data_IF_935211553480
#
_entry.id   IF_935211553480
#
_cell.length_a   1.000
_cell.length_b   1.000
_cell.length_c   1.000
_cell.angle_alpha   90.00
_cell.angle_beta   90.00
_cell.angle_gamma   90.00
#
_symmetry.space_group_name_H-M   'P 1'
#
loop_
_entity.id
_entity.type
_entity.pdbx_description
1 polymer ?
#
# COMPACT_ATOMS: atom_id res chain seq x y z
N UNK A 1 56.98 -27.63 -6.27
CA UNK A 1 55.68 -28.27 -6.91
C UNK A 1 54.85 -28.66 -5.50
N UNK A 2 54.18 -27.69 -5.44
CA UNK A 2 52.52 -27.84 -4.54
C UNK A 2 51.92 -26.38 -5.24
N UNK A 3 50.29 -26.91 -5.56
CA UNK A 3 48.98 -27.60 -4.25
C UNK A 3 48.34 -27.76 -5.99
N UNK A 4 47.52 -28.88 -6.01
CA UNK A 4 46.56 -28.93 -6.64
C UNK A 4 45.56 -28.31 -6.24
N UNK A 5 44.67 -27.66 -6.71
CA UNK A 5 42.96 -27.45 -6.16
C UNK A 5 42.00 -28.22 -5.53
N UNK A 6 41.59 -28.12 -4.85
CA UNK A 6 40.11 -28.55 -3.93
C UNK A 6 39.42 -27.77 -3.27
N UNK A 7 38.39 -27.05 -3.60
CA UNK A 7 37.21 -26.26 -2.90
C UNK A 7 36.77 -27.57 -2.63
N UNK A 8 36.36 -27.82 -1.45
CA UNK A 8 34.96 -28.20 -0.67
C UNK A 8 33.88 -27.98 -0.80
N UNK A 9 32.69 -27.68 -1.51
CA UNK A 9 31.79 -27.34 -1.13
C UNK A 9 30.99 -28.57 -0.35
N UNK A 10 30.58 -27.89 0.87
CA UNK A 10 30.21 -28.40 1.71
C UNK A 10 28.98 -29.04 1.99
N UNK A 11 28.70 -30.70 1.37
CA UNK A 11 27.18 -31.64 1.51
C UNK A 11 26.53 -31.21 2.74
N UNK A 12 25.83 -30.33 2.50
CA UNK A 12 24.12 -30.37 3.44
C UNK A 12 23.76 -31.80 3.93
N UNK A 13 24.21 -32.54 4.57
CA UNK A 13 23.86 -33.76 4.73
C UNK A 13 22.05 -33.86 4.98
N UNK A 14 21.87 -35.21 5.07
CA UNK A 14 20.61 -35.12 5.45
C UNK A 14 20.10 -35.39 6.72
N UNK A 15 21.13 -35.34 7.42
CA UNK A 15 21.19 -35.41 9.30
C UNK A 15 21.44 -34.17 9.51
N UNK A 16 21.74 -33.15 8.51
CA UNK A 16 21.81 -31.59 8.87
C UNK A 16 20.42 -30.72 9.15
N UNK A 17 19.83 -31.49 7.86
CA UNK A 17 18.56 -31.01 7.82
C UNK A 17 17.47 -31.61 8.58
N UNK A 18 17.68 -32.76 8.82
CA UNK A 18 16.78 -33.16 9.73
C UNK A 18 16.75 -32.40 11.14
N UNK A 19 18.41 -32.30 11.97
CA UNK A 19 18.67 -31.10 12.69
C UNK A 19 18.05 -29.91 13.00
N UNK A 20 17.77 -29.24 11.55
CA UNK A 20 17.52 -28.06 11.47
C UNK A 20 15.82 -27.63 11.61
N UNK A 21 15.39 -29.00 11.06
CA UNK A 21 13.97 -29.09 11.12
C UNK A 21 13.69 -29.33 12.20
N UNK A 22 14.09 -30.19 13.13
CA UNK A 22 13.76 -30.63 14.56
C UNK A 22 13.85 -29.38 15.66
N UNK A 23 15.09 -28.51 15.04
CA UNK A 23 15.47 -27.48 15.93
C UNK A 23 14.30 -26.48 15.39
N UNK A 24 13.24 -26.33 14.10
CA UNK A 24 12.61 -25.32 14.36
C UNK A 24 11.02 -26.36 14.36
N UNK A 25 11.23 -27.21 14.65
CA UNK A 25 9.78 -27.99 15.19
C UNK A 25 9.60 -27.71 17.11
N UNK A 26 11.15 -27.85 17.32
CA UNK A 26 10.83 -27.54 18.79
C UNK A 26 11.19 -25.88 19.08
N UNK A 27 11.73 -24.77 17.82
CA UNK A 27 11.41 -23.49 18.15
C UNK A 27 9.76 -23.29 18.35
N UNK A 28 8.78 -23.98 17.28
CA UNK A 28 7.09 -24.39 17.30
C UNK A 28 6.78 -24.55 18.36
N UNK A 29 7.14 -25.22 18.66
CA UNK A 29 6.76 -26.36 20.30
C UNK A 29 7.01 -25.32 21.48
N UNK A 30 8.58 -25.04 21.23
CA UNK A 30 8.48 -24.20 22.67
C UNK A 30 8.73 -22.98 22.84
N UNK A 31 8.67 -22.17 21.26
CA UNK A 31 8.26 -20.67 21.43
C UNK A 31 7.36 -20.69 21.88
N UNK A 32 6.02 -19.95 22.76
CA UNK A 32 5.07 -19.35 22.98
C UNK A 32 5.46 -18.67 22.00
N UNK A 33 4.08 -18.68 20.63
CA UNK A 33 3.96 -17.67 20.25
C UNK A 33 3.62 -16.82 21.39
N UNK A 34 3.91 -16.02 21.58
CA UNK A 34 3.50 -14.64 22.72
C UNK A 34 3.11 -14.33 21.44
N UNK A 35 1.24 -14.51 21.67
CA UNK A 35 0.06 -13.50 20.99
C UNK A 35 0.86 -12.17 21.11
N UNK A 36 1.49 -11.70 20.34
CA UNK A 36 2.22 -10.56 20.23
C UNK A 36 0.56 -9.35 20.00
N UNK A 37 0.16 -9.19 21.10
CA UNK A 37 -0.69 -8.50 21.32
C UNK A 37 -0.40 -6.98 20.42
N UNK A 38 -1.57 -6.31 20.60
CA UNK A 38 -1.36 -4.34 19.78
C UNK A 38 -0.49 -4.00 21.39
N UNK A 39 -0.15 -4.57 22.40
CA UNK A 39 0.24 -4.07 23.49
C UNK A 39 1.32 -4.32 24.09
N UNK A 40 1.93 -5.36 23.30
CA UNK A 40 2.91 -5.90 23.56
C UNK A 40 3.81 -5.07 21.98
N UNK A 41 3.45 -4.57 20.85
CA UNK A 41 4.20 -3.72 19.90
C UNK A 41 4.32 -2.62 20.05
N UNK A 42 3.10 -1.82 21.32
CA UNK A 42 3.20 -0.69 21.28
C UNK A 42 3.24 0.37 22.55
N UNK A 43 3.97 0.68 22.86
CA UNK A 43 4.63 1.50 24.22
C UNK A 43 3.68 2.74 24.59
N UNK A 44 3.33 2.98 24.92
CA UNK A 44 1.94 4.27 25.51
C UNK A 44 3.12 5.21 26.35
N UNK A 45 3.41 6.70 25.77
CA UNK A 45 3.44 7.48 26.53
C UNK A 45 3.08 8.97 26.51
N UNK A 46 2.02 9.17 27.81
CA UNK A 46 1.29 10.24 27.72
C UNK A 46 -0.11 10.43 26.88
N UNK A 47 -0.44 8.92 26.30
CA UNK A 47 -1.37 8.86 25.44
C UNK A 47 -1.20 8.46 24.21
N UNK A 48 0.31 8.66 23.72
CA UNK A 48 0.67 8.51 22.59
C UNK A 48 1.63 7.51 22.59
N UNK A 49 1.59 6.74 20.96
CA UNK A 49 1.85 5.45 21.13
C UNK A 49 3.70 5.98 20.88
N UNK A 50 4.42 5.41 21.42
CA UNK A 50 5.71 6.00 21.61
C UNK A 50 6.67 4.88 20.58
N UNK A 51 6.37 4.32 19.86
CA UNK A 51 7.11 3.74 18.56
C UNK A 51 6.86 5.20 17.12
N UNK A 52 6.75 5.86 17.64
CA UNK A 52 6.88 7.45 16.82
C UNK A 52 8.32 7.68 16.99
N UNK A 53 9.05 6.88 16.32
CA UNK A 53 10.54 7.62 16.29
C UNK A 53 9.90 9.02 15.38
N UNK A 54 10.28 9.80 16.29
CA UNK A 54 10.13 10.77 15.40
C UNK A 54 10.64 11.36 14.47
N UNK A 55 9.79 11.78 13.39
CA UNK A 55 10.45 11.52 11.75
C UNK A 55 10.33 9.96 11.16
N UNK A 56 9.84 9.42 11.23
CA UNK A 56 9.80 8.01 10.78
C UNK A 56 8.61 7.66 10.30
N UNK A 57 7.50 7.60 11.03
CA UNK A 57 6.13 7.84 10.14
C UNK A 57 5.28 8.81 9.67
N UNK A 58 5.54 9.10 7.55
CA UNK A 58 4.61 9.85 7.67
C UNK A 58 3.42 9.66 7.65
N UNK A 59 2.50 11.04 7.52
CA UNK A 59 0.96 10.50 8.01
C UNK A 59 0.26 11.46 7.39
N UNK A 60 -0.61 11.31 6.13
CA UNK A 60 -1.29 11.71 5.83
C UNK A 60 -2.53 11.46 6.08
N UNK A 61 -3.71 12.45 6.54
CA UNK A 61 -5.14 12.36 7.36
C UNK A 61 -6.17 12.76 5.88
N UNK A 62 -7.11 12.01 6.04
CA UNK A 62 -8.65 12.57 5.09
C UNK A 62 -9.12 13.44 6.50
N UNK A 63 -10.32 14.51 6.16
CA UNK A 63 -11.07 14.76 6.93
C UNK A 63 -11.82 13.73 8.07
N UNK A 64 -12.33 12.75 6.92
CA UNK A 64 -12.82 11.32 7.65
C UNK A 64 -12.75 10.01 7.24
N UNK A 65 -13.49 9.31 8.77
CA UNK A 65 -13.19 7.75 7.46
C UNK A 65 -13.90 7.53 6.80
N UNK A 66 -14.28 6.72 5.41
CA UNK A 66 -15.46 6.03 4.99
C UNK A 66 -16.50 6.36 5.94
N UNK A 67 -16.61 5.58 7.12
CA UNK A 67 -17.77 5.87 7.90
C UNK A 67 -18.41 7.19 8.41
N UNK A 68 -17.65 7.84 8.37
CA UNK A 68 -18.43 9.40 9.29
C UNK A 68 -18.24 10.39 8.08
N UNK A 69 -18.08 9.97 7.01
CA UNK A 69 -18.26 10.26 5.60
C UNK A 69 -19.73 10.56 5.54
N UNK A 70 -20.44 10.72 6.49
CA UNK A 70 -22.28 10.56 5.59
C UNK A 70 -22.56 11.94 6.71
N UNK A 71 -21.76 12.34 7.46
CA UNK A 71 -22.35 13.05 8.57
C UNK A 71 -21.91 14.83 8.38
N UNK A 72 -22.95 15.68 8.39
CA UNK A 72 -22.51 17.23 7.95
C UNK A 72 -22.76 17.53 6.86
N UNK A 73 -22.02 18.64 6.04
CA UNK A 73 -22.15 18.98 5.16
C UNK A 73 -21.28 18.56 4.18
N UNK A 74 -20.30 17.06 4.68
CA UNK A 74 -19.84 15.53 2.96
C UNK A 74 -21.29 14.74 3.08
N UNK A 75 -22.61 14.84 3.53
CA UNK A 75 -23.70 14.04 2.90
C UNK A 75 -24.26 14.80 1.54
N UNK A 76 -24.28 16.30 1.24
CA UNK A 76 -24.41 16.59 -0.19
C UNK A 76 -23.27 16.01 -1.22
N UNK A 77 -22.06 15.61 -1.00
CA UNK A 77 -21.15 15.77 -1.94
C UNK A 77 -20.94 13.94 -2.21
N UNK A 78 -21.04 13.10 -1.05
CA UNK A 78 -21.41 12.00 -1.19
C UNK A 78 -22.68 11.23 -1.83
N UNK A 79 -22.50 10.01 -2.44
CA UNK A 79 -23.32 9.05 -2.51
C UNK A 79 -24.25 8.55 -1.57
N UNK A 80 -25.72 8.11 -1.60
CA UNK A 80 -26.91 7.84 -0.27
C UNK A 80 -25.99 6.89 -0.40
N UNK A 81 -25.38 5.71 -0.56
CA UNK A 81 -24.85 4.21 -0.34
C UNK A 81 -23.00 4.44 -0.25
N UNK A 82 -22.42 4.63 0.75
CA UNK A 82 -21.46 5.28 1.44
C UNK A 82 -20.11 3.38 2.00
N UNK A 83 -21.39 2.89 2.63
CA UNK A 83 -20.78 1.95 3.89
C UNK A 83 -19.99 0.71 3.28
N UNK A 84 -19.88 1.15 1.67
CA UNK A 84 -18.92 -0.52 1.13
C UNK A 84 -17.87 -0.23 0.17
N UNK A 85 -17.43 1.19 -0.22
CA UNK A 85 -16.42 1.43 -0.95
C UNK A 85 -14.76 1.40 -0.55
N UNK A 86 -14.52 0.15 0.33
CA UNK A 86 -13.21 0.32 0.75
C UNK A 86 -11.95 -0.54 0.21
N UNK A 87 -12.72 -1.44 -0.76
CA UNK A 87 -12.16 -2.21 -1.45
C UNK A 87 -12.06 -1.46 -3.31
N UNK A 88 -12.40 -0.43 -3.38
CA UNK A 88 -12.70 0.38 -4.72
C UNK A 88 -11.76 1.44 -4.14
N UNK A 89 -11.57 2.14 -2.72
CA UNK A 89 -10.79 3.07 -2.29
C UNK A 89 -9.08 2.26 -2.37
N UNK A 90 -9.01 1.39 -1.85
CA UNK A 90 -7.89 0.95 -1.88
C UNK A 90 -6.86 0.24 -3.09
N UNK A 91 -8.03 -0.28 -4.21
CA UNK A 91 -7.42 -0.35 -5.78
C UNK A 91 -7.42 0.92 -6.51
N UNK A 92 -7.61 1.67 -6.40
CA UNK A 92 -7.93 3.68 -6.67
C UNK A 92 -6.64 4.35 -6.27
N UNK A 93 -6.21 3.83 -4.72
CA UNK A 93 -5.45 4.86 -3.99
C UNK A 93 -4.01 3.76 -4.73
N UNK A 94 -4.18 2.51 -4.69
CA UNK A 94 -2.81 2.02 -5.15
C UNK A 94 -2.30 2.28 -6.20
N UNK A 95 -3.45 2.17 -6.98
CA UNK A 95 -3.15 2.29 -8.64
C UNK A 95 -2.24 3.70 -9.12
N UNK A 96 -3.49 4.81 -8.44
CA UNK A 96 -3.20 6.18 -8.97
C UNK A 96 -1.66 6.30 -8.29
N UNK A 97 -1.57 5.94 -6.56
CA UNK A 97 -0.31 6.52 -6.45
C UNK A 97 1.02 5.80 -6.45
N UNK A 98 0.69 4.47 -6.95
CA UNK A 98 1.70 4.10 -7.50
C UNK A 98 2.36 4.48 -8.43
N UNK A 99 0.89 4.95 -9.53
CA UNK A 99 1.46 5.34 -10.81
C UNK A 99 2.09 7.23 -10.62
N UNK A 100 2.59 7.40 -9.58
CA UNK A 100 3.12 8.94 -9.55
C UNK A 100 4.45 8.67 -8.92
N UNK A 101 5.07 7.18 -8.79
CA UNK A 101 6.17 6.64 -9.50
C UNK A 101 7.67 7.14 -9.07
N UNK A 102 8.11 8.84 -8.75
CA UNK A 102 8.88 8.92 -8.13
C UNK A 102 8.33 10.21 -7.00
N UNK A 103 9.27 10.37 -5.69
CA UNK A 103 8.80 10.56 -4.51
C UNK A 103 8.50 12.37 -4.54
N UNK A 104 9.26 12.89 -5.53
CA UNK A 104 8.66 14.00 -6.13
C UNK A 104 7.37 14.09 -6.16
N UNK A 105 7.07 13.66 -7.02
CA UNK A 105 5.58 13.80 -7.31
C UNK A 105 4.75 13.35 -5.84
N UNK A 106 5.45 12.36 -5.02
CA UNK A 106 4.10 12.27 -4.23
C UNK A 106 4.55 13.37 -2.92
N UNK A 107 5.42 14.22 -3.14
CA UNK A 107 4.83 15.53 -2.36
C UNK A 107 4.10 16.34 -2.61
N UNK A 108 3.84 16.69 -4.01
CA UNK A 108 2.56 17.33 -4.36
C UNK A 108 1.33 16.43 -4.19
N UNK A 109 1.36 15.18 -3.68
CA UNK A 109 0.19 15.01 -3.58
C UNK A 109 0.10 14.07 -2.28
N UNK A 110 0.87 14.59 -1.21
CA UNK A 110 0.84 14.29 0.52
C UNK A 110 0.25 15.16 0.99
N UNK A 111 -1.30 15.16 0.39
CA UNK A 111 -2.08 16.41 1.19
C UNK A 111 -3.12 15.43 1.74
N UNK A 112 -3.82 16.35 2.50
CA UNK A 112 -5.50 16.01 2.99
C UNK A 112 -6.56 16.15 1.57
N UNK A 113 -6.46 16.94 0.73
CA UNK A 113 -6.91 16.80 -0.35
C UNK A 113 -6.98 15.97 -1.17
N UNK A 114 -5.70 15.16 -1.49
CA UNK A 114 -5.46 13.90 -2.04
C UNK A 114 -6.52 12.69 -1.34
N UNK A 115 -6.39 12.70 -0.04
CA UNK A 115 -7.18 11.46 0.37
C UNK A 115 -8.73 11.68 -0.08
N UNK A 116 -9.02 13.00 0.92
CA UNK A 116 -10.14 12.85 0.61
C UNK A 116 -11.08 12.74 -0.79
N UNK A 117 -10.57 13.53 -2.18
CA UNK A 117 -10.67 13.19 -3.49
C UNK A 117 -10.68 11.74 -3.37
N UNK A 118 -9.61 10.77 -3.04
CA UNK A 118 -9.87 9.44 -3.18
C UNK A 118 -10.81 8.91 -2.94
N UNK A 119 -11.11 9.39 -1.66
CA UNK A 119 -12.51 8.32 -0.61
C UNK A 119 -13.45 9.18 -1.61
N UNK A 120 -13.86 10.45 -1.70
CA UNK A 120 -14.77 11.23 -2.62
C UNK A 120 -15.31 10.02 -4.09
N UNK A 121 -14.33 10.31 -5.01
CA UNK A 121 -14.49 9.56 -6.10
C UNK A 121 -14.52 7.96 -5.68
N UNK A 122 -13.82 7.35 -4.58
CA UNK A 122 -14.21 5.85 -4.89
C UNK A 122 -15.36 5.50 -3.95
N UNK A 123 -16.11 6.42 -3.55
CA UNK A 123 -17.74 6.12 -2.98
C UNK A 123 -18.38 6.60 -4.29
N UNK A 124 -18.35 7.37 -4.88
CA UNK A 124 -18.54 7.40 -6.21
C UNK A 124 -18.83 6.38 -7.45
N UNK A 125 -17.48 6.33 -7.65
CA UNK A 125 -17.16 4.95 -8.45
C UNK A 125 -17.67 3.59 -8.06
N UNK A 126 -17.40 3.48 -7.01
CA UNK A 126 -18.44 2.41 -6.26
C UNK A 126 -20.46 2.38 -6.27
N UNK A 127 -20.86 3.24 -5.97
CA UNK A 127 -22.10 3.78 -6.13
C UNK A 127 -22.46 3.35 -7.84
N UNK A 128 -21.56 4.11 -8.79
CA UNK A 128 -22.17 4.32 -10.06
C UNK A 128 -21.86 3.07 -11.05
N UNK A 129 -20.83 2.11 -10.11
CA UNK A 129 -20.44 0.72 -11.46
C UNK A 129 -21.27 -0.04 -10.52
N UNK A 130 -21.81 -0.13 -9.20
CA UNK A 130 -22.14 -1.30 -8.81
C UNK A 130 -23.97 -2.64 -9.50
N UNK A 131 -24.24 -1.49 -10.75
CA UNK A 131 -25.20 -1.93 -11.22
C UNK A 131 -24.12 -2.93 -12.81
N UNK A 132 -22.95 -2.64 -12.75
CA UNK A 132 -22.42 -3.17 -13.88
C UNK A 132 -21.60 -4.40 -13.47
N UNK A 133 -21.70 -4.81 -12.31
CA UNK A 133 -21.09 -5.42 -11.69
C UNK A 133 -21.83 -7.51 -12.05
N UNK A 134 -20.92 -8.41 -12.43
CA UNK A 134 -21.84 -9.86 -12.59
C UNK A 134 -22.88 -10.24 -11.89
N UNK A 135 -22.77 -9.78 -10.41
CA UNK A 135 -23.54 -9.85 -9.33
C UNK A 135 -24.09 -8.82 -8.59
N UNK A 136 -25.55 -8.27 -8.45
CA UNK A 136 -25.94 -7.49 -7.74
C UNK A 136 -25.98 -7.53 -6.56
N UNK A 137 -25.66 -6.66 -5.77
CA UNK A 137 -25.66 -7.08 -4.33
C UNK A 137 -24.62 -7.61 -3.45
N UNK A 138 -23.82 -7.88 -4.55
CA UNK A 138 -22.78 -8.21 -3.86
C UNK A 138 -21.61 -7.48 -3.79
N UNK A 139 -20.75 -7.01 -3.44
CA UNK A 139 -18.98 -6.83 -2.80
C UNK A 139 -18.52 -6.80 -4.56
N UNK A 140 -17.89 -6.05 -4.95
CA UNK A 140 -17.21 -6.09 -6.40
C UNK A 140 -15.75 -6.85 -5.88
N UNK A 141 -15.53 -7.90 -6.80
CA UNK A 141 -14.05 -8.50 -6.79
C UNK A 141 -12.82 -7.42 -7.45
N UNK A 142 -11.73 -7.88 -7.14
CA UNK A 142 -10.58 -6.74 -7.76
C UNK A 142 -10.73 -6.84 -9.49
N UNK A 143 -10.97 -7.64 -9.98
CA UNK A 143 -11.69 -7.95 -11.71
C UNK A 143 -12.50 -7.09 -11.89
N UNK A 144 -13.44 -6.90 -10.97
CA UNK A 144 -14.68 -6.69 -11.17
C UNK A 144 -14.21 -4.66 -11.21
N UNK A 145 -13.70 -4.13 -10.44
CA UNK A 145 -13.56 -3.25 -10.14
C UNK A 145 -12.17 -2.97 -11.64
N UNK A 146 -11.30 -3.76 -11.73
CA UNK A 146 -10.29 -3.52 -12.36
C UNK A 146 -11.11 -3.11 -14.31
N UNK A 147 -12.00 -4.36 -14.29
CA UNK A 147 -12.44 -4.03 -15.56
C UNK A 147 -13.74 -2.85 -15.39
N UNK A 148 -14.18 -2.60 -14.36
CA UNK A 148 -15.75 -1.15 -14.60
C UNK A 148 -14.57 -0.26 -14.48
N UNK A 149 -13.57 -0.17 -13.49
CA UNK A 149 -13.06 1.33 -13.66
C UNK A 149 -12.47 1.44 -14.88
N UNK A 150 -11.71 0.39 -15.70
CA UNK A 150 -10.69 0.69 -16.74
C UNK A 150 -9.25 0.96 -16.37
N UNK A 151 -8.62 0.21 -14.97
CA UNK A 151 -7.91 0.71 -14.71
C UNK A 151 -7.08 0.84 -15.03
N UNK A 152 -6.60 -0.23 -15.96
CA UNK A 152 -5.43 -0.82 -17.63
C UNK A 152 -5.24 0.46 -18.22
N UNK A 153 -5.80 0.93 -18.94
CA UNK A 153 -6.27 1.60 -19.70
C UNK A 153 -5.80 3.26 -19.39
N UNK A 154 -5.83 3.61 -18.66
CA UNK A 154 -5.96 5.41 -18.39
C UNK A 154 -4.57 5.19 -17.18
N UNK A 155 -4.18 4.08 -16.42
CA UNK A 155 -3.06 4.24 -15.45
C UNK A 155 -2.01 3.54 -16.08
N UNK A 156 -0.44 4.00 -15.42
CA UNK A 156 0.45 2.56 -15.65
C UNK A 156 0.54 1.76 -15.16
N UNK A 157 0.09 1.82 -13.82
CA UNK A 157 -0.22 0.41 -12.86
C UNK A 157 -0.90 -0.41 -13.22
N UNK A 158 -0.94 -1.68 -12.93
CA UNK A 158 -1.50 -2.42 -13.20
C UNK A 158 -1.91 -3.71 -11.92
N UNK A 159 -3.16 -3.86 -11.78
CA UNK A 159 -3.41 -4.52 -10.41
C UNK A 159 -3.27 -6.20 -11.49
N UNK A 160 -2.57 -6.95 -10.87
CA UNK A 160 -2.05 -8.60 -11.39
C UNK A 160 -3.44 -9.61 -10.65
N UNK A 161 -4.74 -9.39 -10.81
CA UNK A 161 -5.42 -10.51 -10.64
C UNK A 161 -5.32 -12.11 -10.21
N UNK A 162 -4.56 -12.20 -11.78
CA UNK A 162 -4.31 -13.74 -11.78
C UNK A 162 -3.45 -13.95 -10.72
N UNK A 163 -2.45 -13.66 -10.10
CA UNK A 163 -0.85 -13.64 -9.32
C UNK A 163 -1.45 -13.29 -7.46
N UNK A 164 -2.83 -13.25 -7.06
CA UNK A 164 -3.12 -13.16 -5.59
C UNK A 164 -2.43 -14.08 -5.01
N UNK A 165 -2.02 -14.08 -3.92
CA UNK A 165 -1.48 -14.65 -2.74
C UNK A 165 -2.45 -14.93 -1.34
N UNK A 166 -2.60 -16.00 -0.73
CA UNK A 166 -3.44 -15.81 0.09
C UNK A 166 -2.48 -16.33 1.50
N UNK A 167 -2.32 -15.26 2.21
CA UNK A 167 -1.58 -15.37 3.47
C UNK A 167 -2.53 -15.13 5.01
N UNK A 168 -2.00 -16.14 6.00
CA UNK A 168 -2.87 -16.15 6.86
C UNK A 168 -2.02 -14.93 7.94
N UNK A 169 -2.68 -14.46 8.95
CA UNK A 169 -2.12 -13.39 10.01
C UNK A 169 -0.50 -14.13 10.40
N UNK A 170 -0.77 -14.71 10.77
CA UNK A 170 0.42 -15.54 11.42
C UNK A 170 1.28 -16.06 11.19
N UNK A 171 1.26 -15.42 9.78
CA UNK A 171 2.75 -16.40 8.32
C UNK A 171 3.50 -14.84 8.44
N UNK A 172 3.67 -14.62 9.71
CA UNK A 172 5.15 -12.87 9.43
C UNK A 172 6.34 -13.33 8.22
N UNK A 173 6.96 -14.53 8.18
CA UNK A 173 7.71 -13.97 7.43
C UNK A 173 7.26 -14.49 5.63
N UNK A 174 6.11 -14.78 5.55
CA UNK A 174 5.35 -14.39 4.17
C UNK A 174 5.13 -13.03 3.94
N UNK A 175 4.86 -12.27 5.00
CA UNK A 175 4.77 -10.63 4.87
C UNK A 175 5.63 -10.05 4.50
N UNK A 176 6.65 -10.37 5.71
CA UNK A 176 8.07 -9.93 5.40
C UNK A 176 8.47 -10.19 4.17
N UNK A 177 8.44 -11.22 3.07
CA UNK A 177 9.19 -11.70 1.99
C UNK A 177 7.87 -10.89 0.75
N UNK A 178 6.27 -10.39 0.97
CA UNK A 178 6.13 -9.78 0.06
C UNK A 178 6.47 -8.46 -0.10
N UNK A 179 6.96 -7.69 1.16
CA UNK A 179 7.35 -6.44 1.54
C UNK A 179 8.52 -6.15 1.14
N UNK A 180 9.85 -7.73 0.82
CA UNK A 180 10.55 -7.22 -0.04
C UNK A 180 10.92 -7.43 -1.21
N UNK A 181 9.88 -7.88 -1.67
CA UNK A 181 9.51 -8.06 -3.16
C UNK A 181 9.39 -6.40 -4.09
N UNK A 182 8.47 -5.62 -3.03
CA UNK A 182 8.38 -4.41 -2.94
C UNK A 182 9.63 -3.38 -3.24
N UNK A 183 10.83 -3.77 -2.56
CA UNK A 183 12.17 -3.37 -3.00
C UNK A 183 12.94 -3.80 -4.12
N UNK A 184 12.62 -4.98 -4.65
CA UNK A 184 13.35 -5.34 -5.66
C UNK A 184 13.83 -4.63 -6.83
N UNK A 185 15.18 -4.45 -6.79
CA UNK A 185 16.09 -3.06 -8.09
C UNK A 185 15.87 -4.40 -9.12
N UNK A 186 15.60 -4.85 -9.97
CA UNK A 186 16.09 -5.71 -11.34
C UNK A 186 17.33 -4.23 -11.72
N UNK A 187 18.39 -4.51 -11.33
CA UNK A 187 19.81 -4.20 -11.85
C UNK A 187 19.67 -3.67 -13.30
N UNK A 188 19.93 -2.13 -13.81
CA UNK A 188 20.15 -1.51 -14.90
C UNK A 188 20.36 -2.49 -16.30
N UNK A 189 20.55 -3.89 -16.39
CA UNK A 189 21.21 -4.45 -17.52
C UNK A 189 20.37 -5.41 -17.75
N UNK A 190 19.29 -6.04 -18.10
CA UNK A 190 18.95 -6.82 -18.62
C UNK A 190 18.33 -6.06 -19.98
N UNK A 191 19.32 -6.22 -21.17
CA UNK A 191 19.10 -6.29 -22.57
C UNK A 191 17.82 -7.17 -23.38
N UNK A 192 17.15 -7.68 -22.10
CA UNK A 192 15.57 -8.62 -22.89
C UNK A 192 14.66 -8.01 -22.16
N UNK A 193 14.23 -7.05 -22.77
CA UNK A 193 12.85 -6.73 -22.87
C UNK A 193 11.93 -7.76 -23.27
N UNK A 194 11.69 -8.23 -21.73
CA UNK A 194 10.72 -9.49 -21.84
C UNK A 194 9.69 -8.44 -21.45
N UNK A 195 8.33 -8.37 -21.78
CA UNK A 195 7.21 -7.31 -21.72
C UNK A 195 6.43 -7.67 -20.29
N UNK A 196 7.21 -9.04 -19.56
CA UNK A 196 6.22 -9.92 -18.60
C UNK A 196 6.83 -9.79 -17.24
N UNK A 197 7.46 -8.98 -16.69
CA UNK A 197 8.22 -8.70 -15.44
C UNK A 197 8.19 -7.19 -15.02
N UNK A 198 7.27 -6.29 -15.08
CA UNK A 198 7.04 -5.20 -14.52
C UNK A 198 7.45 -5.21 -12.80
N UNK A 199 8.18 -4.22 -12.32
CA UNK A 199 8.38 -4.61 -10.86
C UNK A 199 7.13 -4.37 -9.72
N UNK A 200 6.93 -5.36 -9.01
CA UNK A 200 5.93 -5.10 -7.75
C UNK A 200 5.59 -3.86 -7.59
N UNK A 201 4.97 -2.86 -7.26
CA UNK A 201 5.08 -1.57 -6.68
C UNK A 201 4.40 -1.67 -5.80
N UNK A 202 3.13 -2.57 -5.28
CA UNK A 202 2.50 -2.39 -4.24
C UNK A 202 1.50 -4.00 -4.04
N UNK A 203 0.41 -3.34 -3.19
CA UNK A 203 -0.59 -4.72 -3.39
C UNK A 203 -1.82 -4.23 -2.66
N UNK A 204 -2.86 -4.45 -2.98
CA UNK A 204 -4.31 -4.75 -2.64
C UNK A 204 -4.09 -5.95 -1.78
N UNK A 205 -4.80 -5.61 -0.35
CA UNK A 205 -4.47 -6.57 0.93
C UNK A 205 -5.90 -6.59 1.39
N UNK A 206 -6.79 -7.68 0.66
CA UNK A 206 -8.02 -7.96 1.54
C UNK A 206 -8.29 -9.32 2.53
N UNK A 207 -9.16 -8.87 3.35
CA UNK A 207 -9.27 -9.53 4.89
C UNK A 207 -10.73 -10.02 5.17
N UNK A 208 -11.61 -10.61 4.54
CA UNK A 208 -12.79 -10.24 4.71
C UNK A 208 -13.73 -9.20 4.07
N UNK A 209 -13.74 -8.21 5.22
CA UNK A 209 -14.61 -7.05 4.61
C UNK A 209 -13.64 -6.14 4.67
N UNK A 210 -12.46 -6.55 5.11
CA UNK A 210 -11.45 -4.99 5.25
C UNK A 210 -10.47 -4.92 4.22
N UNK A 211 -10.09 -3.77 3.66
CA UNK A 211 -9.91 -4.05 2.38
C UNK A 211 -8.33 -2.79 3.10
N UNK A 212 -6.96 -2.89 2.41
CA UNK A 212 -5.98 -2.23 2.61
C UNK A 212 -5.21 -1.93 1.31
N UNK A 213 -4.67 -0.98 0.69
CA UNK A 213 -3.39 -1.30 -0.34
C UNK A 213 -2.14 -0.85 0.50
N UNK A 214 -1.30 -0.99 -0.09
CA UNK A 214 0.34 -0.32 0.45
C UNK A 214 1.05 -0.48 -0.90
N UNK A 215 1.47 0.39 -1.33
CA UNK A 215 2.68 0.75 -2.27
C UNK A 215 3.92 1.49 -1.96
N UNK A 216 4.94 1.13 -2.73
CA UNK A 216 6.24 1.15 -2.43
C UNK A 216 6.59 2.54 -4.13
N UNK A 217 7.21 3.69 -3.41
CA UNK A 217 8.05 4.35 -4.07
C UNK A 217 9.27 4.46 -3.94
N UNK A 218 10.26 4.07 -4.84
CA UNK A 218 11.53 4.10 -5.27
C UNK A 218 12.05 5.82 -5.37
N UNK A 219 12.83 6.06 -5.01
CA UNK A 219 13.78 7.66 -4.79
C UNK A 219 14.87 7.37 -5.48
N UNK A 220 15.11 7.87 -6.55
CA UNK A 220 16.32 8.36 -7.37
C UNK A 220 17.30 9.37 -6.66
N UNK A 221 18.51 9.14 -6.17
CA UNK A 221 19.29 9.59 -5.31
C UNK A 221 19.94 10.31 -6.13
N UNK A 222 20.31 11.57 -6.49
CA UNK A 222 21.60 11.84 -7.02
C UNK A 222 22.70 12.41 -6.27
N UNK A 223 23.72 11.26 -6.96
CA UNK A 223 25.16 11.21 -6.21
C UNK A 223 25.90 12.29 -5.39
N UNK A 224 25.77 13.25 -5.43
CA UNK A 224 25.98 14.44 -5.31
C UNK A 224 25.40 16.01 -4.55
N UNK A 225 24.20 14.88 -4.36
CA UNK A 225 23.37 15.93 -3.13
C UNK A 225 23.90 14.60 -1.71
N UNK A 226 23.94 15.52 -0.64
CA UNK A 226 23.96 15.37 0.75
C UNK A 226 22.93 14.23 1.63
N UNK A 227 22.57 13.32 0.56
CA UNK A 227 21.53 11.91 0.57
C UNK A 227 21.93 11.30 1.86
N UNK A 228 21.02 10.88 2.84
CA UNK A 228 21.58 9.72 4.15
C UNK A 228 21.21 8.26 3.55
N UNK A 229 20.36 8.43 2.16
CA UNK A 229 20.81 7.34 1.81
C UNK A 229 21.40 7.21 -0.03
N UNK A 230 22.04 5.60 -0.49
CA UNK A 230 22.73 5.73 -1.93
C UNK A 230 21.68 5.01 -2.49
N UNK A 231 20.03 4.69 -2.05
CA UNK A 231 19.20 3.95 -2.31
C UNK A 231 18.15 4.23 -1.35
N UNK A 232 16.74 4.23 -1.55
CA UNK A 232 15.57 4.27 -0.94
C UNK A 232 14.20 3.97 -1.27
N UNK A 233 13.20 3.71 -0.50
CA UNK A 233 11.86 3.47 -0.67
C UNK A 233 11.31 4.07 0.58
N UNK A 234 9.81 4.78 -0.16
CA UNK A 234 8.69 4.76 1.30
C UNK A 234 7.81 3.65 0.84
N UNK A 235 7.70 3.07 1.91
CA UNK A 235 6.38 2.33 1.78
C UNK A 235 5.36 3.16 2.34
N UNK A 236 3.99 2.88 1.90
CA UNK A 236 3.16 3.36 2.26
C UNK A 236 1.71 2.81 2.29
N UNK A 237 0.73 2.75 3.46
CA UNK A 237 -0.45 2.07 3.45
C UNK A 237 -1.39 3.23 3.30
N UNK A 238 -2.36 2.83 2.55
CA UNK A 238 -3.87 3.47 2.09
C UNK A 238 -5.01 2.23 2.93
N UNK A 239 -5.50 3.08 4.26
CA UNK A 239 -6.68 3.00 5.03
C UNK A 239 -7.63 4.20 4.94
N UNK A 240 -8.65 3.76 4.18
CA UNK A 240 -9.98 4.06 4.48
C UNK A 240 -11.10 4.20 5.66
N UNK A 241 -10.50 3.29 6.37
CA UNK A 241 -11.38 2.55 7.81
C UNK A 241 -11.04 3.54 9.15
N UNK A 242 -9.28 4.09 9.01
CA UNK A 242 -9.23 4.78 10.26
C UNK A 242 -9.08 3.73 11.13
N UNK A 243 -8.76 2.26 11.23
CA UNK A 243 -8.13 2.03 11.95
C UNK A 243 -7.08 1.94 12.69
N UNK A 244 -5.68 2.41 11.79
CA UNK A 244 -4.61 3.16 12.24
C UNK A 244 -4.65 3.63 13.60
N UNK A 245 -4.28 2.99 14.01
CA UNK A 245 -3.88 3.79 15.77
C UNK A 245 -3.60 5.40 15.94
N UNK A 246 -2.76 6.01 15.00
CA UNK A 246 -2.42 6.97 14.51
C UNK A 246 -2.90 8.07 13.50
N UNK A 247 -4.23 7.54 13.20
CA UNK A 247 -5.07 7.87 11.86
C UNK A 247 -6.15 9.02 12.51
N UNK A 248 -6.55 8.74 14.20
CA UNK A 248 -7.47 9.68 15.32
C UNK A 248 -8.82 8.99 14.44
N UNK A 249 -9.26 8.05 13.43
CA UNK A 249 -10.32 7.07 13.07
C UNK A 249 -10.77 8.02 11.85
N UNK A 250 -9.92 8.70 10.84
CA UNK A 250 -9.89 9.16 9.55
C UNK A 250 -9.19 8.38 8.59
N UNK A 251 -9.79 8.17 7.18
CA UNK A 251 -9.00 7.69 6.39
C UNK A 251 -7.65 8.15 6.26
N UNK A 252 -6.41 7.32 5.97
CA UNK A 252 -5.19 7.65 5.73
C UNK A 252 -4.11 7.24 5.16
N UNK A 253 -3.32 7.92 4.54
CA UNK A 253 -1.65 7.77 4.16
C UNK A 253 -1.32 7.40 5.01
N UNK A 254 0.06 6.57 5.21
CA UNK A 254 0.22 6.19 6.43
C UNK A 254 1.96 5.48 5.51
N UNK A 255 3.13 6.33 6.10
CA UNK A 255 4.27 5.27 5.41
C UNK A 255 5.65 5.68 6.30
N UNK A 256 6.42 4.86 5.53
CA UNK A 256 7.66 4.86 6.42
C UNK A 256 8.54 5.29 5.40
N UNK A 257 10.23 5.41 5.38
CA UNK A 257 11.23 6.04 4.21
C UNK A 257 12.36 4.92 4.80
N UNK A 258 13.02 3.80 3.86
CA UNK A 258 14.13 3.21 4.63
C UNK A 258 15.07 2.93 3.56
N UNK A 259 16.28 2.26 3.56
CA UNK A 259 17.24 2.57 2.29
C UNK A 259 18.46 1.99 3.09
N UNK A 260 19.43 1.91 1.80
CA UNK A 260 20.48 1.51 2.03
C UNK A 260 21.33 2.90 2.42
N UNK A 261 22.25 3.00 3.55
CA UNK A 261 22.88 3.82 4.02
C UNK A 261 23.77 4.41 2.98
N UNK A 262 24.06 5.89 2.81
CA UNK A 262 24.71 6.35 2.32
C UNK A 262 26.46 6.16 2.74
N UNK A 263 27.60 6.14 2.12
CA UNK A 263 28.51 5.53 2.95
C UNK A 263 29.20 7.01 3.74
N UNK A 264 28.67 8.07 3.16
CA UNK A 264 28.76 9.27 4.01
C UNK A 264 28.22 9.04 5.46
N UNK A 265 27.30 8.24 5.93
CA UNK A 265 26.56 8.45 6.86
C UNK A 265 26.22 7.09 7.57
N UNK A 266 26.60 6.20 6.98
CA UNK A 266 27.10 4.91 7.44
C UNK A 266 27.64 4.73 8.93
N UNK A 267 28.72 5.73 9.17
CA UNK A 267 29.23 5.54 10.34
C UNK A 267 28.86 6.65 11.28
N UNK A 268 27.81 7.49 11.42
CA UNK A 268 26.77 8.10 11.90
C UNK A 268 25.95 7.84 13.21
N UNK A 269 26.78 6.89 14.33
CA UNK A 269 25.69 6.29 15.21
C UNK A 269 24.92 7.27 15.91
N UNK A 270 25.81 7.97 16.01
CA UNK A 270 25.09 9.62 17.38
C UNK A 270 24.82 10.50 17.27
N UNK A 271 24.20 11.15 15.74
CA UNK A 271 22.95 11.84 15.74
C UNK A 271 21.73 11.30 15.58
N UNK A 272 20.62 11.86 16.34
CA UNK A 272 19.53 11.72 16.38
C UNK A 272 18.56 11.73 14.84
N UNK A 273 19.35 11.18 13.73
CA UNK A 273 18.65 11.25 12.64
C UNK A 273 19.09 9.98 12.06
N UNK A 274 18.84 8.62 12.55
CA UNK A 274 19.64 7.70 12.74
C UNK A 274 19.00 6.91 10.95
N UNK A 275 19.59 6.53 10.27
CA UNK A 275 19.15 6.24 9.07
C UNK A 275 18.78 4.44 8.84
N UNK A 276 17.33 4.13 8.43
CA UNK A 276 16.85 2.66 8.46
C UNK A 276 16.77 2.08 7.30
N UNK A 277 17.78 1.26 7.75
CA UNK A 277 17.97 -0.19 6.95
C UNK A 277 16.81 -0.63 6.08
N UNK A 278 16.92 -1.65 4.91
CA UNK A 278 15.86 -2.20 4.47
C UNK A 278 15.47 -3.25 5.32
N UNK A 279 16.37 -3.83 6.00
CA UNK A 279 15.39 -5.40 6.65
C UNK A 279 15.08 -4.28 8.12
N UNK A 280 15.33 -3.09 8.64
CA UNK A 280 15.05 -2.69 9.85
C UNK A 280 13.99 -1.80 9.09
N UNK A 281 13.39 -1.46 7.89
CA UNK A 281 12.27 -0.82 7.74
C UNK A 281 11.48 -1.25 7.10
N UNK A 282 11.73 -2.99 6.47
CA UNK A 282 10.69 -3.75 6.32
C UNK A 282 9.75 -4.00 7.71
N UNK A 283 10.49 -4.41 8.42
CA UNK A 283 10.45 -4.93 10.03
C UNK A 283 9.58 -4.14 10.78
N UNK A 284 9.46 -2.74 10.51
CA UNK A 284 9.25 -1.59 10.94
C UNK A 284 7.83 -1.53 10.20
N UNK A 285 7.93 -1.28 8.92
CA UNK A 285 6.34 -1.32 8.27
C UNK A 285 5.72 -2.35 8.79
N UNK A 286 5.83 -3.60 8.34
CA UNK A 286 5.51 -5.09 8.95
C UNK A 286 4.64 -4.68 10.28
N UNK A 287 5.30 -4.20 11.01
CA UNK A 287 4.58 -4.20 12.53
C UNK A 287 3.53 -3.14 12.09
N UNK A 288 3.28 -1.89 11.74
CA UNK A 288 2.42 -1.08 10.89
C UNK A 288 0.94 -1.60 10.72
N UNK A 289 1.75 -3.06 9.80
CA UNK A 289 0.87 -3.79 9.12
C UNK A 289 0.14 -4.64 10.41
N UNK A 290 0.24 -5.48 11.21
CA UNK A 290 0.07 -6.24 11.82
C UNK A 290 -0.77 -5.54 12.82
N UNK A 291 -0.02 -4.90 13.09
CA UNK A 291 -1.47 -3.31 14.38
C UNK A 291 -2.23 -3.39 13.50
N UNK A 292 -2.62 -2.83 12.48
CA UNK A 292 -3.61 -2.47 11.30
C UNK A 292 -4.47 -4.22 11.60
N UNK A 293 -4.05 -5.55 11.30
CA UNK A 293 -4.62 -6.76 11.22
C UNK A 293 -5.13 -7.15 12.08
N UNK A 294 -4.27 -6.87 13.77
CA UNK A 294 -4.86 -7.37 14.65
C UNK A 294 -6.14 -6.35 15.19
N UNK A 295 -6.03 -5.26 15.03
CA UNK A 295 -7.30 -4.50 15.23
C UNK A 295 -8.28 -4.68 14.19
N UNK A 296 -7.98 -5.33 12.85
CA UNK A 296 -8.90 -5.96 12.20
C UNK A 296 -9.76 -7.09 13.13
N UNK A 297 -8.79 -7.77 13.51
CA UNK A 297 -9.20 -9.05 14.32
C UNK A 297 -9.39 -9.00 15.64
N UNK A 298 -9.36 -8.16 16.48
CA UNK A 298 -10.48 -8.05 17.57
C UNK A 298 -11.99 -7.48 17.18
N UNK A 299 -12.11 -7.12 16.04
CA UNK A 299 -13.11 -6.35 15.55
C UNK A 299 -14.06 -7.70 14.99
N UNK A 300 -13.42 -8.90 14.50
CA UNK A 300 -13.66 -10.25 14.00
C UNK A 300 -14.65 -11.07 15.01
N UNK A 301 -14.01 -11.03 16.48
CA UNK A 301 -14.64 -11.88 17.33
C UNK A 301 -14.25 -13.17 17.38
N UNK A 302 -13.32 -13.59 16.73
CA UNK A 302 -13.08 -15.02 15.84
C UNK A 302 -12.06 -15.78 16.81
N UNK A 303 -12.37 -16.62 17.29
CA UNK A 303 -10.81 -17.80 17.38
C UNK A 303 -9.95 -18.46 16.28
N UNK A 304 -10.46 -18.47 15.12
CA UNK A 304 -10.19 -18.41 13.98
C UNK A 304 -8.72 -17.62 13.14
N UNK A 305 -7.65 -18.04 13.10
CA UNK A 305 -7.03 -17.11 12.35
C UNK A 305 -6.89 -16.60 11.01
N UNK A 306 -7.17 -15.16 11.10
CA UNK A 306 -7.73 -15.06 9.59
C UNK A 306 -6.89 -14.58 8.48
N UNK A 307 -7.14 -14.96 7.14
CA UNK A 307 -6.51 -14.62 6.16
C UNK A 307 -6.89 -13.97 5.27
N UNK A 308 -5.88 -13.06 4.69
CA UNK A 308 -5.89 -12.37 3.60
C UNK A 308 -5.45 -12.42 2.09
N UNK A 309 -6.20 -12.19 1.07
CA UNK A 309 -5.73 -11.97 -0.35
C UNK A 309 -5.00 -10.81 -0.53
N UNK A 310 -3.47 -11.11 -1.31
CA UNK A 310 -2.09 -9.72 -1.52
C UNK A 310 -2.33 -9.94 -3.33
N UNK A 311 -2.95 -9.18 -3.89
CA UNK A 311 -2.79 -8.69 -5.12
C UNK A 311 -1.68 -7.93 -5.56
N UNK A 312 -0.66 -8.17 -6.31
CA UNK A 312 0.13 -7.59 -6.52
C UNK A 312 -0.41 -6.09 -7.66
N UNK A 313 0.30 -5.30 -7.29
CA UNK A 313 -0.04 -3.98 -8.19
C UNK A 313 1.45 -3.96 -8.95
N UNK A 314 1.64 -4.11 -10.52
CA UNK A 314 2.74 -3.80 -10.99
C UNK A 314 3.34 -2.69 -11.87
N UNK A 315 4.03 -1.65 -11.97
CA UNK A 315 4.35 -0.90 -12.86
C UNK A 315 5.31 -0.79 -13.73
N UNK A 316 5.59 -0.83 -15.70
CA UNK A 316 6.87 -0.77 -15.84
C UNK A 316 7.69 0.56 -15.39
N UNK A 317 8.53 -0.16 -15.47
CA UNK A 317 9.62 0.89 -15.20
C UNK A 317 10.02 2.06 -15.64
N UNK A 318 10.52 2.95 -15.00
CA UNK A 318 10.60 4.82 -15.65
C UNK A 318 9.10 5.22 -16.19
N UNK A 319 7.83 4.12 -16.38
CA UNK A 319 6.95 5.04 -16.22
C UNK A 319 6.25 5.57 -15.37
N UNK A 320 6.69 7.29 -15.22
CA UNK A 320 6.04 7.82 -14.20
C UNK A 320 5.52 8.87 -14.49
N UNK A 321 4.25 9.11 -13.42
CA UNK A 321 3.82 10.46 -13.97
C UNK A 321 3.31 11.63 -12.81
N UNK A 322 3.90 12.77 -13.35
CA UNK A 322 3.17 13.69 -12.51
C UNK A 322 1.91 14.27 -12.03
N UNK A 323 1.72 14.82 -10.81
CA UNK A 323 0.51 14.77 -9.91
C UNK A 323 -0.33 15.24 -10.68
N UNK A 324 0.31 16.58 -11.91
CA UNK A 324 -0.35 17.07 -13.03
C UNK A 324 -0.95 16.16 -14.35
N UNK A 325 -0.42 15.64 -14.70
CA UNK A 325 -0.78 14.58 -15.48
C UNK A 325 -1.64 13.33 -15.10
N UNK A 326 -1.40 13.15 -13.44
CA UNK A 326 -2.62 12.13 -12.84
C UNK A 326 -4.28 13.02 -13.07
N UNK A 327 -3.60 14.17 -12.47
CA UNK A 327 -4.83 15.09 -12.84
C UNK A 327 -5.57 15.02 -13.75
N UNK A 328 -4.73 15.61 -15.22
CA UNK A 328 -5.48 15.63 -16.51
C UNK A 328 -6.15 14.35 -16.67
N UNK A 329 -5.04 12.68 -17.04
CA UNK A 329 -6.42 11.97 -16.91
C UNK A 329 -7.12 11.49 -16.00
N UNK A 330 -6.98 11.77 -14.86
CA UNK A 330 -8.72 11.67 -14.11
C UNK A 330 -9.55 12.52 -14.93
N UNK A 331 -9.38 13.77 -14.61
CA UNK A 331 -9.98 14.72 -15.02
C UNK A 331 -10.73 14.39 -16.94
N UNK A 332 -9.81 14.40 -17.69
CA UNK A 332 -9.92 14.21 -19.55
C UNK A 332 -10.30 13.06 -19.84
N UNK A 333 -9.82 12.32 -19.35
CA UNK A 333 -10.02 10.86 -20.15
C UNK A 333 -10.46 9.82 -19.31
N UNK A 334 -10.11 9.56 -17.85
CA UNK A 334 -10.46 8.74 -17.15
C UNK A 334 -11.81 8.67 -16.45
N UNK A 335 -12.11 9.85 -15.91
CA UNK A 335 -13.36 9.86 -15.51
C UNK A 335 -14.25 10.15 -16.82
N UNK A 336 -14.69 11.02 -17.86
CA UNK A 336 -15.44 10.99 -18.66
C UNK A 336 -15.70 9.08 -19.05
N UNK A 337 -14.28 8.47 -19.68
CA UNK A 337 -14.75 7.26 -20.19
C UNK A 337 -15.14 6.49 -19.40
N UNK A 338 -15.18 6.44 -18.01
CA UNK A 338 -16.27 5.30 -17.42
C UNK A 338 -17.62 5.92 -16.60
N UNK A 339 -17.74 7.40 -16.56
CA UNK A 339 -19.27 8.22 -16.44
C UNK A 339 -19.96 8.05 -17.95
N UNK A 340 -19.40 7.70 -18.75
CA UNK A 340 -20.40 7.21 -20.31
C UNK A 340 -20.04 5.95 -21.03
N UNK A 341 -19.73 4.95 -19.89
CA UNK A 341 -20.33 2.97 -19.77
C UNK A 341 -21.61 3.05 -19.61
N UNK A 342 -22.27 2.51 -20.42
CA UNK A 342 -23.87 2.09 -21.09
C UNK A 342 -24.51 1.90 -19.68
N UNK A 343 -23.98 1.12 -18.96
CA UNK A 343 -24.84 0.74 -17.69
C UNK A 343 -24.55 1.94 -16.54
N UNK A 344 -22.88 2.42 -16.57
CA UNK A 344 -22.82 3.45 -15.62
C UNK A 344 -23.04 4.63 -16.43
N UNK A 345 -23.61 5.46 -17.37
CA UNK A 345 -24.31 6.20 -17.71
C UNK A 345 -25.47 6.47 -17.24
N UNK A 346 -26.44 5.35 -16.89
CA UNK A 346 -27.41 5.48 -16.38
C UNK A 346 -27.66 5.99 -15.27
N UNK A 347 -27.10 5.35 -14.11
CA UNK A 347 -26.27 5.47 -12.53
C UNK A 347 -26.24 6.97 -12.60
N UNK A 348 -25.16 7.42 -13.70
CA UNK A 348 -25.18 8.95 -13.48
C UNK A 348 -26.08 9.74 -13.55
N UNK A 349 -27.09 9.67 -14.22
CA UNK A 349 -27.92 10.63 -14.59
C UNK A 349 -29.08 10.15 -13.69
N UNK A 350 -29.51 8.88 -13.04
CA UNK A 350 -30.39 8.56 -11.96
C UNK A 350 -29.72 9.24 -10.37
N UNK A 351 -28.63 9.73 -10.64
CA UNK A 351 -28.01 10.30 -9.26
C UNK A 351 -27.87 11.19 -9.85
N UNK A 352 -28.60 11.87 -10.51
CA UNK A 352 -27.59 13.49 -10.86
C UNK A 352 -26.65 13.85 -10.60
N UNK A 353 -25.73 12.79 -10.83
CA UNK A 353 -24.03 12.97 -10.59
C UNK A 353 -23.33 14.15 -11.65
N UNK A 354 -22.84 15.07 -10.78
CA UNK A 354 -21.72 15.74 -11.46
C UNK A 354 -20.45 15.86 -10.96
N UNK A 355 -18.84 15.20 -11.57
CA UNK A 355 -18.00 15.05 -10.83
C UNK A 355 -17.41 16.39 -10.63
N UNK A 356 -16.58 16.24 -9.06
CA UNK A 356 -15.87 17.26 -9.15
C UNK A 356 -14.71 17.12 -9.23
N UNK A 357 -14.08 18.66 -9.82
CA UNK A 357 -12.81 18.84 -10.59
C UNK A 357 -11.75 17.49 -9.62
N UNK A 358 -11.01 16.83 -10.16
CA UNK A 358 -9.84 16.35 -9.27
C UNK A 358 -9.09 17.37 -8.56
N UNK A 359 -8.90 17.26 -7.33
CA UNK A 359 -8.13 18.40 -6.10
C UNK A 359 -6.88 17.87 -5.62
N UNK A 360 -6.50 16.57 -5.78
CA UNK A 360 -4.94 16.19 -6.05
C UNK A 360 -4.22 17.60 -6.19
N UNK A 361 -3.57 17.84 -5.06
CA UNK A 361 -2.58 18.68 -5.32
C UNK A 361 -3.36 20.21 -6.04
N UNK A 362 -2.54 21.62 -5.21
CA UNK A 362 -3.08 22.67 -4.60
C UNK A 362 -2.74 23.91 -6.17
N UNK A 363 -2.19 23.48 -7.11
CA UNK A 363 -2.12 25.11 -8.05
C UNK A 363 -3.76 25.72 -7.74
N UNK A 364 -4.42 24.57 -7.44
CA UNK A 364 -5.96 25.16 -7.46
C UNK A 364 -7.16 26.02 -5.78
N UNK A 365 -5.62 25.35 -5.07
CA UNK A 365 -6.02 26.42 -3.11
C UNK A 365 -5.59 27.70 -3.02
N UNK A 366 -4.84 28.28 -4.21
CA UNK A 366 -4.79 29.63 -4.18
C UNK A 366 -5.52 30.53 -5.09
N UNK A 367 -6.30 30.33 -5.00
CA UNK A 367 -7.64 31.30 -5.73
C UNK A 367 -8.92 30.67 -5.17
N UNK A 368 -8.94 30.84 -4.30
CA UNK A 368 -10.27 31.18 -3.22
C UNK A 368 -10.00 32.11 -2.40
#
# INVERSE_FOLDING_TARGET
>A
MEDPAGSSREEITAESKKKARELERLKRINGKLIDTTFEDITVMRNKRLDFQRDGFVVRILGSKSQFDARTGKLREILPPVTNDCCQTFATLSAVILSSLGLAVTLHECCTTSAVNYLLYISAWLHQLTSTAWPNKGIRPTLHDLNECLRLKEFFPSRVCESEFQVVFYNQSGEIVELLRRMCIQRRKRARSESEELSPICGYIIVSGDYTISIFSVSHDIVPEKRSRYSEAWSFYICDSHGTQPWSDKKASVCGSTFGVPSPTHANKKDSGDAVVGIEEGIHLFSVILFTLLEEHKKSLGTSRIPYMTWTPVRRKRGVVLTCAEVVDIIQRAWLPCVLREGNVAKEVRRFDFTPLPCFFSPALVRKT
#
